data_IF_279760516926
#
_entry.id   IF_279760516926
#
_cell.length_a   1.000
_cell.length_b   1.000
_cell.length_c   1.000
_cell.angle_alpha   90.00
_cell.angle_beta   90.00
_cell.angle_gamma   90.00
#
_symmetry.space_group_name_H-M   'P 1'
#
loop_
_entity.id
_entity.type
_entity.pdbx_description
1 polymer ?
#
# COMPACT_ATOMS: atom_id res chain seq x y z
N UNK A 1 -38.02 -15.34 -15.53
CA UNK A 1 -38.22 -15.19 -13.96
C UNK A 1 -37.25 -15.38 -12.89
N UNK A 2 -37.22 -16.69 -12.62
CA UNK A 2 -36.71 -17.50 -11.77
C UNK A 2 -34.97 -17.62 -12.17
N UNK A 3 -34.45 -17.69 -13.45
CA UNK A 3 -33.43 -17.58 -14.03
C UNK A 3 -32.24 -16.19 -13.64
N UNK A 4 -33.56 -14.92 -14.04
CA UNK A 4 -33.23 -13.35 -13.27
C UNK A 4 -32.26 -13.40 -11.48
N UNK A 5 -33.88 -13.83 -11.05
CA UNK A 5 -33.82 -14.17 -9.56
C UNK A 5 -32.31 -14.71 -9.24
N UNK A 6 -32.30 -16.27 -9.82
CA UNK A 6 -30.94 -16.70 -9.47
C UNK A 6 -29.50 -16.90 -9.77
N UNK A 7 -29.62 -15.29 -10.68
CA UNK A 7 -28.16 -14.47 -11.01
C UNK A 7 -28.00 -13.65 -10.13
N UNK A 8 -29.46 -12.93 -9.96
CA UNK A 8 -28.98 -11.88 -9.12
C UNK A 8 -28.66 -12.49 -7.33
N UNK A 9 -29.07 -13.16 -7.26
CA UNK A 9 -28.74 -14.01 -6.19
C UNK A 9 -27.00 -14.45 -5.91
N UNK A 10 -26.21 -15.27 -7.21
CA UNK A 10 -25.33 -15.38 -7.34
C UNK A 10 -24.21 -14.34 -6.91
N UNK A 11 -25.14 -12.89 -7.78
CA UNK A 11 -24.38 -11.82 -8.02
C UNK A 11 -23.99 -11.18 -6.68
N UNK A 12 -25.11 -11.28 -5.67
CA UNK A 12 -24.96 -10.83 -4.25
C UNK A 12 -24.56 -11.60 -3.59
N UNK A 13 -24.28 -12.95 -3.47
CA UNK A 13 -23.35 -14.00 -2.93
C UNK A 13 -21.92 -13.15 -3.14
N UNK A 14 -21.64 -13.02 -4.13
CA UNK A 14 -19.69 -12.92 -4.49
C UNK A 14 -19.36 -11.13 -4.31
N UNK A 15 -20.64 -10.20 -4.36
CA UNK A 15 -20.31 -9.04 -4.00
C UNK A 15 -20.27 -8.90 -2.79
N UNK A 16 -20.98 -9.45 -1.54
CA UNK A 16 -21.86 -8.60 -0.36
C UNK A 16 -20.55 -8.65 0.54
N UNK A 17 -19.86 -10.14 0.49
CA UNK A 17 -18.34 -10.25 1.57
C UNK A 17 -17.61 -9.11 0.90
N UNK A 18 -17.10 -8.60 0.39
CA UNK A 18 -16.30 -7.68 -0.15
C UNK A 18 -16.38 -6.51 0.51
N UNK A 19 -17.81 -5.67 0.42
CA UNK A 19 -18.31 -4.98 1.37
C UNK A 19 -17.97 -5.16 3.06
N UNK A 20 -18.07 -6.45 3.06
CA UNK A 20 -18.09 -6.75 4.56
C UNK A 20 -16.71 -6.68 5.55
N UNK A 21 -15.48 -7.37 4.38
CA UNK A 21 -14.30 -7.21 4.08
C UNK A 21 -14.15 -5.52 4.48
N UNK A 22 -14.19 -4.98 3.93
CA UNK A 22 -14.10 -3.35 3.67
C UNK A 22 -14.39 -2.75 5.43
N UNK A 23 -15.90 -3.20 5.66
CA UNK A 23 -16.27 -2.38 6.82
C UNK A 23 -15.70 -2.75 7.76
N UNK A 24 -15.32 -3.89 8.02
CA UNK A 24 -14.36 -4.45 8.97
C UNK A 24 -13.19 -4.00 8.88
N UNK A 25 -12.62 -3.76 8.05
CA UNK A 25 -11.22 -3.15 7.59
C UNK A 25 -11.25 -1.54 7.52
N UNK A 26 -11.78 -1.12 7.40
CA UNK A 26 -11.91 0.74 7.95
C UNK A 26 -12.37 0.62 9.44
N UNK A 27 -13.42 -0.34 10.45
CA UNK A 27 -13.13 -0.23 11.64
C UNK A 27 -12.21 -0.92 12.58
N UNK A 28 -11.36 -1.72 11.73
CA UNK A 28 -9.88 -1.92 12.68
C UNK A 28 -8.57 -1.46 12.54
N UNK A 29 -8.45 -0.59 11.84
CA UNK A 29 -7.30 -0.12 11.16
C UNK A 29 -7.22 1.61 10.93
N UNK A 30 -6.94 2.00 12.20
CA UNK A 30 -6.93 3.60 12.33
C UNK A 30 -5.27 3.96 12.13
N UNK A 31 -4.24 2.74 12.26
CA UNK A 31 -2.52 3.75 12.17
C UNK A 31 -1.89 2.89 11.05
N UNK A 32 -2.25 1.68 10.14
CA UNK A 32 -1.37 1.26 9.21
C UNK A 32 -2.21 0.87 7.96
N UNK A 33 -1.71 1.66 6.57
CA UNK A 33 -1.79 0.51 5.51
C UNK A 33 -1.83 -0.62 5.77
N UNK A 34 -3.29 -1.61 6.11
CA UNK A 34 -3.49 -2.56 6.21
C UNK A 34 -2.87 -3.95 5.38
N UNK A 35 -2.21 -4.59 4.99
CA UNK A 35 -1.59 -5.70 4.53
C UNK A 35 -3.32 -6.51 4.65
N UNK A 36 -3.42 -6.81 3.44
CA UNK A 36 -4.67 -7.94 3.67
C UNK A 36 -4.20 -9.17 4.29
N UNK A 37 -5.26 -9.22 5.20
CA UNK A 37 -5.33 -10.55 6.03
C UNK A 37 -5.88 -12.02 5.36
N UNK A 38 -4.60 -12.42 4.54
CA UNK A 38 -4.61 -13.53 3.96
C UNK A 38 -5.98 -14.71 4.53
N UNK A 39 -5.78 -14.53 5.61
CA UNK A 39 -6.80 -15.64 6.51
C UNK A 39 -8.37 -15.59 6.30
N UNK A 40 -8.42 -13.90 6.60
CA UNK A 40 -9.54 -13.39 6.44
C UNK A 40 -10.41 -13.48 5.07
N UNK A 41 -9.25 -13.32 4.22
CA UNK A 41 -9.94 -13.48 2.52
C UNK A 41 -10.19 -15.12 2.17
N UNK A 42 -9.77 -16.26 2.89
CA UNK A 42 -9.71 -17.40 2.79
C UNK A 42 -11.13 -17.83 3.32
N UNK A 43 -11.33 -17.10 4.38
CA UNK A 43 -12.39 -17.49 5.22
C UNK A 43 -13.62 -16.96 4.11
N UNK A 44 -13.48 -15.71 4.17
CA UNK A 44 -14.70 -14.82 3.10
C UNK A 44 -14.91 -15.70 1.78
N UNK A 45 -14.24 -15.64 0.96
CA UNK A 45 -13.84 -16.71 -0.08
C UNK A 45 -14.84 -18.17 0.48
N UNK A 46 -14.42 -18.79 0.72
CA UNK A 46 -14.68 -20.05 1.95
C UNK A 46 -16.40 -20.31 1.78
N UNK A 47 -16.64 -19.12 2.20
CA UNK A 47 -18.05 -19.08 2.62
C UNK A 47 -19.08 -18.68 1.17
N UNK A 48 -18.28 -17.75 0.95
CA UNK A 48 -18.91 -17.28 -0.54
C UNK A 48 -18.97 -18.51 -1.37
N UNK A 49 -18.37 -19.25 -1.42
CA UNK A 49 -18.38 -20.78 -2.24
C UNK A 49 -19.25 -21.55 -1.75
N UNK A 50 -18.96 -21.87 -0.65
CA UNK A 50 -20.45 -22.52 -0.18
C UNK A 50 -21.87 -22.20 -0.47
N UNK A 51 -21.77 -20.87 0.00
CA UNK A 51 -23.22 -20.36 -0.63
C UNK A 51 -23.64 -20.18 -2.17
N UNK A 52 -22.53 -20.10 -2.64
CA UNK A 52 -22.70 -19.88 -4.52
C UNK A 52 -23.17 -21.67 -5.01
N UNK A 53 -22.64 -22.21 -4.27
CA UNK A 53 -22.99 -23.56 -4.53
C UNK A 53 -24.21 -24.47 -4.09
N UNK A 54 -24.30 -23.55 -3.26
CA UNK A 54 -25.78 -24.56 -2.25
C UNK A 54 -27.21 -23.73 -3.22
N UNK A 55 -27.09 -22.03 -3.72
CA UNK A 55 -27.79 -21.22 -4.20
C UNK A 55 -27.58 -21.34 -6.07
N UNK A 56 -27.76 -22.99 -6.69
CA UNK A 56 -26.97 -22.78 -7.52
C UNK A 56 -28.50 -22.67 -8.43
N UNK A 57 -27.84 -21.82 -9.79
CA UNK A 57 -28.78 -21.55 -11.16
C UNK A 57 -29.47 -22.51 -11.71
N UNK A 58 -30.75 -22.59 -11.46
CA UNK A 58 -31.35 -23.44 -12.52
C UNK A 58 -31.87 -23.39 -14.06
N UNK A 59 -31.76 -24.38 -15.15
CA UNK A 59 -32.26 -24.09 -16.49
C UNK A 59 -33.32 -24.60 -16.63
N UNK A 60 -34.60 -24.17 -16.37
CA UNK A 60 -36.04 -25.48 -16.46
C UNK A 60 -35.70 -26.49 -14.92
N UNK A 61 -35.71 -27.73 -15.47
CA UNK A 61 -35.33 -28.72 -14.53
C UNK A 61 -34.18 -29.49 -14.48
N UNK A 62 -33.13 -28.65 -14.59
CA UNK A 62 -31.53 -28.76 -14.55
C UNK A 62 -30.90 -27.80 -13.61
N UNK A 63 -30.45 -28.49 -12.39
CA UNK A 63 -29.98 -27.15 -11.32
C UNK A 63 -28.40 -27.87 -11.24
N UNK A 64 -27.69 -26.69 -10.82
CA UNK A 64 -25.88 -27.02 -10.86
C UNK A 64 -25.48 -25.80 -11.30
N UNK A 65 -25.61 -25.13 -12.20
CA UNK A 65 -24.69 -23.81 -12.36
C UNK A 65 -24.76 -23.33 -11.19
N UNK A 66 -23.33 -22.52 -11.18
CA UNK A 66 -22.76 -22.07 -9.95
C UNK A 66 -21.95 -20.87 -10.33
N UNK A 67 -21.09 -20.10 -9.78
CA UNK A 67 -20.07 -19.03 -9.84
C UNK A 67 -19.04 -19.23 -8.93
N UNK A 68 -18.95 -20.76 -8.66
CA UNK A 68 -17.90 -21.13 -7.89
C UNK A 68 -16.09 -20.74 -7.95
N UNK A 69 -16.04 -20.58 -10.01
CA UNK A 69 -14.68 -20.25 -9.97
C UNK A 69 -14.23 -19.05 -9.37
N UNK A 70 -15.03 -18.02 -8.87
CA UNK A 70 -15.13 -16.71 -8.70
C UNK A 70 -13.94 -16.70 -7.64
N UNK A 71 -14.92 -17.16 -6.53
CA UNK A 71 -14.35 -17.15 -5.08
C UNK A 71 -13.54 -18.40 -5.25
N UNK A 72 -12.93 -19.25 -6.16
CA UNK A 72 -11.71 -20.21 -5.91
C UNK A 72 -10.71 -19.02 -6.56
N UNK A 73 -10.58 -18.77 -7.48
CA UNK A 73 -9.47 -17.75 -8.08
C UNK A 73 -9.27 -16.58 -7.16
N UNK A 74 -10.35 -15.91 -6.96
CA UNK A 74 -9.91 -14.36 -6.74
C UNK A 74 -9.09 -14.83 -4.99
N UNK A 75 -10.01 -15.85 -3.98
CA UNK A 75 -9.50 -16.37 -3.15
C UNK A 75 -7.80 -16.94 -2.96
N UNK A 76 -7.47 -17.39 -4.33
CA UNK A 76 -6.19 -17.82 -4.06
C UNK A 76 -5.08 -16.33 -4.89
N UNK A 77 -5.54 -15.52 -5.86
CA UNK A 77 -4.79 -14.67 -6.26
C UNK A 77 -4.92 -13.42 -5.26
N UNK A 78 -5.71 -13.62 -4.01
CA UNK A 78 -5.69 -12.53 -3.32
C UNK A 78 -4.71 -13.22 -1.94
N UNK A 79 -4.85 -13.98 -1.78
CA UNK A 79 -4.81 -15.16 -0.58
C UNK A 79 -3.67 -15.88 -0.28
N UNK A 80 -2.95 -15.68 -1.66
CA UNK A 80 -1.99 -16.90 -1.89
C UNK A 80 -2.40 -18.11 -1.76
N UNK A 81 -1.26 -19.13 -1.46
CA UNK A 81 -1.16 -20.67 -0.82
C UNK A 81 -2.92 -21.04 0.06
N UNK A 82 -3.07 -19.69 1.07
CA UNK A 82 -4.07 -20.00 1.63
C UNK A 82 -5.06 -20.30 0.97
N UNK A 83 -5.37 -19.80 0.18
CA UNK A 83 -6.59 -19.35 -0.79
C UNK A 83 -6.99 -20.78 -1.91
N UNK A 84 -5.99 -21.61 -1.20
CA UNK A 84 -5.95 -23.20 -2.03
C UNK A 84 -7.46 -23.69 -0.82
N UNK A 85 -7.64 -23.36 0.01
CA UNK A 85 -8.98 -24.14 1.19
C UNK A 85 -9.98 -23.87 0.43
N UNK A 86 -10.31 -22.88 -0.38
CA UNK A 86 -11.49 -22.86 -1.11
C UNK A 86 -12.01 -23.73 -2.32
N UNK A 87 -10.93 -24.02 -3.28
CA UNK A 87 -10.55 -25.21 -3.78
C UNK A 87 -10.83 -26.62 -2.99
N UNK A 88 -10.17 -27.01 -2.44
CA UNK A 88 -10.45 -27.96 -1.47
C UNK A 88 -11.43 -28.36 -0.86
N UNK A 89 -12.57 -27.56 -0.09
CA UNK A 89 -13.90 -27.23 0.06
C UNK A 89 -14.47 -27.39 -1.21
N UNK A 90 -14.42 -26.85 -2.14
CA UNK A 90 -15.22 -27.40 -3.74
C UNK A 90 -15.15 -28.57 -4.20
N UNK A 91 -13.64 -29.77 -3.76
CA UNK A 91 -13.91 -30.83 -4.28
C UNK A 91 -14.51 -31.63 -3.34
N UNK A 92 -14.17 -31.35 -1.67
CA UNK A 92 -15.28 -32.32 -0.47
C UNK A 92 -16.54 -32.02 -0.93
N UNK A 93 -17.28 -30.85 -1.00
CA UNK A 93 -18.53 -30.64 -1.44
C UNK A 93 -19.54 -31.43 -2.70
N UNK A 94 -18.90 -31.72 -3.64
CA UNK A 94 -18.70 -32.36 -5.10
C UNK A 94 -19.08 -33.72 -4.45
N UNK A 95 -17.95 -33.88 -3.79
CA UNK A 95 -18.01 -35.37 -3.52
C UNK A 95 -18.52 -35.32 -2.42
N UNK A 96 -19.25 -35.06 -1.57
CA UNK A 96 -20.38 -35.54 -0.36
C UNK A 96 -21.45 -35.36 -0.88
N UNK A 97 -21.98 -34.82 -2.15
CA UNK A 97 -23.45 -34.54 -2.82
C UNK A 97 -23.35 -35.91 -3.96
N UNK A 98 -22.38 -35.70 -4.51
CA UNK A 98 -22.35 -36.48 -6.47
C UNK A 98 -21.28 -38.05 -6.03
N UNK A 99 -21.04 -38.33 -5.18
CA UNK A 99 -20.44 -39.26 -4.89
C UNK A 99 -18.68 -38.55 -5.02
N UNK A 100 -17.90 -39.86 -5.15
CA UNK A 100 -16.48 -39.29 -5.18
C UNK A 100 -15.85 -39.67 -6.39
N UNK A 101 -15.57 -38.62 -7.55
CA UNK A 101 -15.26 -38.92 -9.10
C UNK A 101 -13.95 -38.09 -8.96
N UNK A 102 -12.92 -38.34 -10.10
CA UNK A 102 -11.74 -37.40 -10.65
C UNK A 102 -12.44 -35.86 -11.24
N UNK A 103 -13.38 -35.95 -11.64
CA UNK A 103 -14.19 -34.58 -12.14
C UNK A 103 -13.84 -33.42 -11.50
N UNK A 104 -14.26 -33.37 -10.46
CA UNK A 104 -14.18 -31.42 -9.64
C UNK A 104 -12.41 -31.69 -9.37
N UNK A 105 -11.87 -32.93 -9.37
CA UNK A 105 -9.96 -32.60 -8.89
C UNK A 105 -9.48 -32.21 -10.19
N UNK A 106 -9.95 -32.76 -11.61
CA UNK A 106 -9.21 -31.93 -12.67
C UNK A 106 -10.45 -30.87 -12.65
N UNK A 107 -11.18 -29.96 -12.65
CA UNK A 107 -11.65 -28.90 -12.63
C UNK A 107 -10.48 -27.86 -12.19
N UNK A 108 -10.62 -28.08 -11.07
CA UNK A 108 -9.41 -27.40 -9.97
C UNK A 108 -8.47 -27.04 -10.00
N UNK A 109 -7.97 -27.83 -11.06
CA UNK A 109 -6.31 -28.02 -11.24
C UNK A 109 -6.29 -27.08 -12.84
N UNK A 110 -7.37 -27.08 -13.80
CA UNK A 110 -7.20 -26.50 -15.10
C UNK A 110 -7.80 -25.30 -14.83
N UNK A 111 -8.68 -24.83 -13.79
CA UNK A 111 -9.00 -23.57 -12.82
C UNK A 111 -8.26 -22.89 -12.04
N UNK A 112 -6.64 -23.11 -11.49
CA UNK A 112 -5.53 -22.76 -10.89
C UNK A 112 -4.50 -22.60 -11.55
N UNK A 113 -4.40 -23.57 -12.28
CA UNK A 113 -3.21 -23.70 -13.64
C UNK A 113 -2.37 -22.02 -13.68
N UNK A 114 -3.64 -20.96 -14.35
CA UNK A 114 -2.91 -20.17 -14.40
C UNK A 114 -2.57 -18.85 -13.74
N UNK A 115 -4.04 -18.80 -12.53
CA UNK A 115 -3.08 -18.34 -11.29
C UNK A 115 -2.13 -18.59 -10.67
N UNK A 116 -1.90 -19.94 -10.37
CA UNK A 116 -0.49 -20.73 -10.22
C UNK A 116 0.37 -19.89 -10.47
N UNK A 117 0.92 -19.71 -11.87
CA UNK A 117 1.65 -18.65 -12.84
C UNK A 117 1.71 -17.23 -12.08
N UNK A 118 1.19 -16.50 -11.92
CA UNK A 118 0.62 -15.04 -11.80
C UNK A 118 0.64 -14.99 -10.46
N UNK A 119 0.12 -15.62 -9.53
CA UNK A 119 -0.13 -15.51 -7.85
C UNK A 119 1.22 -14.61 -7.61
N UNK A 120 2.62 -14.97 -7.56
CA UNK A 120 3.44 -14.30 -6.98
C UNK A 120 3.99 -12.74 -7.79
N UNK A 121 3.42 -12.68 -9.02
CA UNK A 121 3.31 -10.82 -9.71
C UNK A 121 1.91 -10.47 -9.21
N UNK A 122 1.36 -11.02 -8.65
CA UNK A 122 0.02 -10.56 -8.79
C UNK A 122 0.07 -8.81 -8.20
N UNK A 123 0.48 -9.23 -7.09
CA UNK A 123 0.73 -7.37 -6.60
C UNK A 123 1.23 -6.41 -7.37
N UNK A 124 2.43 -7.17 -8.26
CA UNK A 124 3.20 -5.62 -9.31
C UNK A 124 2.26 -5.58 -10.28
N UNK A 125 1.56 -5.94 -10.90
CA UNK A 125 0.34 -5.87 -11.87
C UNK A 125 -0.54 -4.04 -11.57
N UNK A 126 -0.34 -3.51 -12.82
CA UNK A 126 -1.60 -2.28 -12.44
C UNK A 126 -3.13 -2.87 -12.61
N UNK A 127 -3.76 -2.40 -12.11
CA UNK A 127 -5.16 -2.45 -12.15
C UNK A 127 -5.67 -2.69 -13.99
N UNK A 128 -5.58 -2.29 -14.27
CA UNK A 128 -6.29 -2.60 -15.89
C UNK A 128 -5.39 -3.92 -16.27
N UNK A 129 -4.23 -4.30 -16.03
CA UNK A 129 -3.66 -5.68 -16.27
C UNK A 129 -4.71 -6.61 -15.79
N UNK A 130 -4.83 -6.52 -14.17
CA UNK A 130 -5.90 -7.04 -13.65
C UNK A 130 -6.88 -7.54 -13.81
N UNK A 131 -7.62 -6.71 -14.43
CA UNK A 131 -8.52 -6.83 -15.06
C UNK A 131 -8.65 -7.86 -16.56
N UNK A 132 -7.98 -7.46 -17.04
CA UNK A 132 -7.21 -7.98 -18.41
C UNK A 132 -7.40 -9.65 -17.93
N UNK A 133 -6.39 -9.82 -17.21
CA UNK A 133 -6.25 -11.17 -17.39
C UNK A 133 -7.43 -11.54 -16.28
N UNK A 134 -7.98 -10.74 -15.39
CA UNK A 134 -9.19 -11.58 -14.95
C UNK A 134 -10.56 -11.97 -16.19
N UNK A 135 -10.82 -10.97 -16.93
CA UNK A 135 -11.32 -11.43 -18.44
C UNK A 135 -10.86 -12.85 -19.02
N UNK A 136 -9.83 -12.84 -19.01
CA UNK A 136 -8.91 -14.04 -19.69
C UNK A 136 -9.33 -15.70 -18.83
N UNK A 137 -8.47 -15.39 -17.82
CA UNK A 137 -8.89 -16.32 -16.68
C UNK A 137 -10.71 -17.07 -17.19
N UNK A 138 -11.60 -16.04 -16.61
CA UNK A 138 -12.67 -16.62 -16.78
C UNK A 138 -13.81 -17.21 -18.05
N UNK A 139 -12.75 -16.58 -19.20
CA UNK A 139 -13.67 -16.35 -20.69
C UNK A 139 -12.68 -17.99 -20.62
N UNK A 140 -11.47 -18.45 -20.60
CA UNK A 140 -10.96 -19.55 -20.86
C UNK A 140 -11.72 -20.47 -19.89
N UNK A 141 -12.14 -20.32 -18.57
CA UNK A 141 -12.85 -21.57 -18.17
C UNK A 141 -14.11 -21.80 -18.59
N UNK A 142 -14.86 -20.33 -18.87
CA UNK A 142 -16.05 -20.22 -19.66
C UNK A 142 -15.84 -21.18 -21.23
N UNK A 143 -15.14 -20.80 -21.67
CA UNK A 143 -14.70 -21.84 -22.99
C UNK A 143 -14.46 -23.04 -22.81
N UNK A 144 -14.09 -23.55 -21.96
CA UNK A 144 -13.29 -25.16 -22.03
C UNK A 144 -14.77 -25.37 -20.77
N UNK A 145 -15.73 -25.26 -20.34
CA UNK A 145 -17.10 -25.48 -19.63
C UNK A 145 -18.20 -25.80 -20.59
N UNK A 146 -18.06 -24.78 -22.00
CA UNK A 146 -18.98 -25.15 -22.81
C UNK A 146 -18.59 -26.39 -23.56
N UNK A 147 -17.01 -26.51 -24.02
CA UNK A 147 -16.76 -27.77 -24.56
C UNK A 147 -17.52 -28.91 -23.98
N UNK A 148 -16.90 -29.11 -22.64
CA UNK A 148 -16.83 -30.40 -21.87
C UNK A 148 -18.53 -30.44 -21.90
N UNK A 149 -19.45 -29.78 -21.56
CA UNK A 149 -20.72 -29.98 -21.27
C UNK A 149 -21.06 -30.16 -23.01
N UNK A 150 -20.43 -29.56 -24.13
CA UNK A 150 -21.07 -30.01 -25.86
C UNK A 150 -21.15 -31.14 -25.54
N UNK A 151 -19.42 -32.22 -25.53
CA UNK A 151 -19.64 -33.33 -25.63
C UNK A 151 -19.78 -34.03 -24.82
N UNK A 152 -20.35 -33.80 -23.53
CA UNK A 152 -21.17 -34.80 -22.95
C UNK A 152 -22.90 -34.71 -23.70
N UNK A 153 -22.90 -33.83 -23.76
CA UNK A 153 -24.76 -34.06 -24.76
C UNK A 153 -24.51 -34.99 -25.95
N UNK A 154 -23.31 -34.56 -26.37
CA UNK A 154 -23.68 -35.40 -27.60
C UNK A 154 -23.03 -36.71 -27.47
N UNK A 155 -22.42 -37.12 -26.52
CA UNK A 155 -22.27 -38.82 -25.93
C UNK A 155 -23.62 -39.39 -25.49
N UNK A 156 -24.24 -38.58 -24.38
CA UNK A 156 -25.66 -38.51 -23.96
C UNK A 156 -26.56 -38.85 -24.88
N UNK A 157 -27.17 -37.76 -25.22
CA UNK A 157 -28.48 -37.51 -25.55
C UNK A 157 -28.60 -37.65 -26.97
N UNK A 158 -27.59 -37.02 -27.87
CA UNK A 158 -27.80 -36.15 -29.00
C UNK A 158 -28.35 -34.52 -28.90
N UNK A 159 -28.33 -34.02 -29.88
CA UNK A 159 -28.90 -32.84 -30.10
C UNK A 159 -30.80 -32.59 -29.99
N UNK A 160 -31.27 -32.60 -28.94
CA UNK A 160 -32.60 -32.30 -29.29
C UNK A 160 -32.97 -30.63 -28.94
N UNK A 161 -34.02 -29.91 -29.42
CA UNK A 161 -34.62 -28.59 -29.39
C UNK A 161 -34.79 -28.35 -27.77
N UNK A 162 -35.00 -29.27 -26.92
CA UNK A 162 -34.76 -29.04 -25.12
C UNK A 162 -33.55 -28.57 -25.35
N UNK A 163 -32.52 -29.15 -25.74
CA UNK A 163 -30.84 -28.65 -25.48
C UNK A 163 -30.21 -27.23 -25.69
N UNK A 164 -31.20 -26.87 -26.80
CA UNK A 164 -30.82 -25.67 -27.54
C UNK A 164 -30.99 -24.40 -26.84
N UNK A 165 -32.69 -24.75 -25.83
CA UNK A 165 -32.61 -23.42 -24.91
C UNK A 165 -31.90 -23.41 -23.74
N UNK A 166 -31.29 -24.73 -23.19
CA UNK A 166 -30.91 -24.93 -21.68
C UNK A 166 -29.10 -24.65 -21.93
N UNK A 167 -28.80 -24.83 -23.48
CA UNK A 167 -27.45 -23.62 -23.74
C UNK A 167 -27.50 -22.27 -23.87
N UNK A 168 -28.57 -21.89 -24.70
CA UNK A 168 -29.09 -20.09 -24.69
C UNK A 168 -28.78 -19.91 -22.98
N UNK A 169 -29.69 -20.49 -22.34
CA UNK A 169 -29.62 -19.89 -20.64
C UNK A 169 -28.08 -20.28 -20.46
N UNK A 170 -27.37 -21.20 -20.44
CA UNK A 170 -25.71 -21.42 -20.08
C UNK A 170 -25.28 -20.27 -20.56
N UNK A 171 -25.27 -19.99 -21.52
CA UNK A 171 -24.00 -18.98 -22.57
C UNK A 171 -24.58 -17.85 -21.64
N UNK A 172 -25.43 -17.31 -21.36
CA UNK A 172 -26.16 -16.06 -20.92
C UNK A 172 -25.62 -16.08 -19.67
N UNK A 173 -26.06 -17.09 -18.65
CA UNK A 173 -25.45 -17.10 -17.20
C UNK A 173 -24.04 -16.60 -17.37
N UNK A 174 -23.43 -17.58 -18.23
CA UNK A 174 -21.43 -17.62 -18.05
C UNK A 174 -21.21 -16.16 -18.77
N UNK A 175 -21.78 -15.76 -19.33
CA UNK A 175 -21.54 -14.07 -20.08
C UNK A 175 -21.61 -13.17 -18.21
N UNK A 176 -22.58 -13.50 -17.70
CA UNK A 176 -22.68 -12.58 -16.66
C UNK A 176 -21.71 -12.70 -15.57
N UNK A 177 -21.45 -14.89 -15.48
CA UNK A 177 -20.39 -14.84 -14.62
C UNK A 177 -19.04 -14.30 -14.96
N UNK A 178 -18.32 -14.13 -16.08
CA UNK A 178 -17.00 -13.37 -16.63
C UNK A 178 -17.57 -11.86 -16.28
N UNK A 179 -18.64 -11.44 -16.79
CA UNK A 179 -18.54 -9.65 -16.11
C UNK A 179 -18.80 -9.53 -14.74
N UNK A 180 -19.44 -10.58 -13.60
CA UNK A 180 -19.17 -10.75 -12.60
C UNK A 180 -17.46 -10.65 -11.57
N UNK A 181 -16.76 -11.77 -12.43
CA UNK A 181 -15.40 -11.70 -12.44
C UNK A 181 -14.56 -10.49 -12.37
N UNK A 182 -15.15 -10.24 -13.55
CA UNK A 182 -14.31 -8.81 -14.17
C UNK A 182 -14.49 -6.86 -12.42
N UNK A 183 -15.96 -7.72 -12.36
CA UNK A 183 -16.12 -6.55 -11.56
C UNK A 183 -16.13 -6.52 -10.20
N UNK A 184 -15.87 -7.97 -9.51
CA UNK A 184 -15.51 -8.28 -8.53
C UNK A 184 -13.86 -7.88 -8.29
N UNK A 185 -13.15 -8.12 -9.59
CA UNK A 185 -11.71 -7.66 -9.31
C UNK A 185 -11.54 -6.13 -9.64
N UNK A 186 -12.04 -5.60 -10.10
CA UNK A 186 -12.19 -4.03 -10.05
C UNK A 186 -12.33 -3.87 -8.80
N UNK A 187 -13.64 -3.74 -8.02
CA UNK A 187 -14.52 -3.67 -6.99
C UNK A 187 -13.14 -3.92 -5.89
N UNK A 188 -12.72 -4.66 -5.85
CA UNK A 188 -11.40 -5.13 -5.01
C UNK A 188 -9.91 -4.05 -4.98
N UNK A 189 -9.50 -4.16 -6.29
CA UNK A 189 -8.57 -2.95 -6.69
C UNK A 189 -8.87 -1.60 -6.21
N UNK A 190 -10.34 -1.45 -6.64
CA UNK A 190 -10.96 0.23 -5.86
C UNK A 190 -11.13 0.48 -4.86
N UNK A 191 -11.30 -0.72 -3.96
CA UNK A 191 -11.35 -0.39 -2.69
C UNK A 191 -9.77 -0.64 -1.35
N UNK A 192 -8.95 -1.67 -2.15
CA UNK A 192 -7.88 -1.53 -2.25
C UNK A 192 -7.33 -0.33 -2.44
N UNK A 193 -6.88 0.76 -2.99
CA UNK A 193 -6.64 2.29 -3.66
C UNK A 193 -7.42 3.03 -2.82
N UNK A 194 -8.14 3.35 -2.38
CA UNK A 194 -9.09 3.88 -2.05
C UNK A 194 -8.51 3.49 -0.23
N UNK A 195 -8.10 2.99 0.39
CA UNK A 195 -8.00 2.40 1.60
C UNK A 195 -6.68 3.29 1.66
N UNK A 196 -5.45 2.87 0.47
CA UNK A 196 -4.34 3.89 0.66
C UNK A 196 -4.10 4.85 1.08
N UNK A 197 -5.08 5.41 -0.50
CA UNK A 197 -5.37 6.91 -0.49
C UNK A 197 -5.55 7.73 1.00
N UNK A 198 -6.94 7.16 1.72
CA UNK A 198 -7.19 7.45 3.06
C UNK A 198 -6.48 7.86 4.15
N UNK A 199 -5.56 6.33 4.12
CA UNK A 199 -4.45 6.32 5.02
C UNK A 199 -3.40 7.22 4.36
N UNK A 200 -3.02 7.55 3.49
CA UNK A 200 -1.47 8.90 3.18
C UNK A 200 -2.58 10.30 3.67
N UNK A 201 -3.73 10.17 3.47
CA UNK A 201 -4.11 11.69 3.36
C UNK A 201 -4.36 11.61 5.18
N UNK A 202 -4.92 10.28 6.08
CA UNK A 202 -4.54 11.15 7.42
C UNK A 202 -3.05 11.20 7.85
N UNK A 203 -2.57 10.33 7.08
CA UNK A 203 -0.60 10.99 7.78
C UNK A 203 -0.63 12.24 7.09
N UNK A 204 -0.93 12.73 6.22
CA UNK A 204 -0.65 14.47 5.86
C UNK A 204 -1.51 15.30 6.46
N UNK A 205 -2.82 14.87 6.67
CA UNK A 205 -3.50 15.45 7.94
C UNK A 205 -2.70 15.75 9.36
N UNK A 206 -2.00 14.60 10.38
CA UNK A 206 -1.48 14.77 11.29
C UNK A 206 -0.51 15.63 11.06
N UNK A 207 0.39 15.30 9.86
CA UNK A 207 1.66 16.12 9.62
C UNK A 207 1.80 17.48 9.89
N UNK A 208 0.08 18.04 9.20
CA UNK A 208 -0.36 19.36 9.11
C UNK A 208 -1.10 19.74 10.34
N UNK A 209 -1.02 19.28 10.93
CA UNK A 209 -1.97 19.45 12.43
C UNK A 209 -0.47 19.97 13.08
N UNK A 210 0.23 18.74 13.68
CA UNK A 210 1.55 18.66 13.98
C UNK A 210 2.50 19.86 13.51
N UNK A 211 2.19 20.40 12.10
CA UNK A 211 3.47 21.71 11.62
C UNK A 211 2.12 22.92 12.34
N UNK A 212 1.06 23.00 12.15
CA UNK A 212 -0.07 24.43 12.82
C UNK A 212 0.45 24.73 14.25
N UNK A 213 0.15 23.48 15.22
CA UNK A 213 0.88 23.75 16.51
C UNK A 213 2.15 24.38 16.30
N UNK A 214 3.06 23.36 15.76
CA UNK A 214 4.60 23.25 15.97
C UNK A 214 5.09 24.90 15.85
N UNK A 215 4.17 25.84 14.46
CA UNK A 215 4.68 26.73 14.37
C UNK A 215 4.20 27.96 15.71
N UNK A 216 2.98 28.06 16.02
CA UNK A 216 2.33 28.55 17.27
C UNK A 216 3.28 28.36 18.55
N UNK A 217 3.68 26.99 18.72
CA UNK A 217 4.49 27.00 19.98
C UNK A 217 5.33 27.73 20.19
N UNK A 218 6.18 27.40 18.90
CA UNK A 218 7.63 28.11 18.75
C UNK A 218 7.50 29.30 19.02
N UNK A 219 6.37 30.06 18.26
CA UNK A 219 6.58 31.33 18.61
C UNK A 219 6.23 32.07 19.96
N UNK A 220 5.10 31.59 20.73
CA UNK A 220 5.04 31.75 22.49
C UNK A 220 6.25 31.17 23.24
N UNK A 221 6.75 30.29 22.61
CA UNK A 221 8.38 29.57 23.60
C UNK A 221 9.10 31.01 23.30
N UNK A 222 9.91 31.22 21.92
CA UNK A 222 10.22 32.69 21.76
C UNK A 222 10.53 33.67 22.12
N UNK A 223 8.98 34.11 22.71
CA UNK A 223 9.09 35.26 23.44
C UNK A 223 9.54 35.38 24.89
N UNK A 224 8.95 33.99 25.42
CA UNK A 224 9.47 34.50 27.22
C UNK A 224 10.89 33.90 27.15
N UNK A 225 11.62 32.85 26.10
CA UNK A 225 13.20 32.91 26.42
C UNK A 225 13.85 34.50 25.97
N UNK A 226 13.57 35.05 25.12
CA UNK A 226 14.13 36.58 24.09
C UNK A 226 13.88 37.56 25.59
N UNK A 227 12.52 37.68 26.40
CA UNK A 227 13.18 37.91 27.31
C UNK A 227 14.23 37.92 28.61
N UNK A 228 14.10 36.72 29.30
CA UNK A 228 14.87 35.75 29.88
C UNK A 228 15.99 35.88 29.23
N UNK A 229 16.90 35.54 27.64
CA UNK A 229 17.92 36.31 27.25
C UNK A 229 18.57 37.91 27.20
N UNK A 230 17.26 38.71 27.67
CA UNK A 230 17.77 39.96 27.70
C UNK A 230 18.34 40.85 29.14
N UNK A 231 17.40 39.52 30.13
CA UNK A 231 17.84 39.90 31.22
C UNK A 231 19.48 39.63 31.67
N UNK A 232 19.58 38.19 31.18
CA UNK A 232 20.83 37.73 31.32
C UNK A 232 22.03 38.48 31.11
N UNK A 233 21.66 39.13 29.71
CA UNK A 233 22.67 39.70 29.13
C UNK A 233 22.99 41.61 29.73
N UNK A 234 22.01 41.84 30.53
CA UNK A 234 21.99 42.84 30.95
C UNK A 234 22.87 42.79 32.68
N UNK A 235 22.66 41.48 33.16
CA UNK A 235 23.31 40.76 34.46
C UNK A 235 25.01 40.14 34.17
N UNK A 236 25.16 40.31 32.39
CA UNK A 236 26.47 40.20 32.10
C UNK A 236 27.49 40.98 32.30
N UNK A 237 26.55 42.27 32.31
CA UNK A 237 27.30 43.66 31.92
C UNK A 237 28.31 43.92 33.47
N UNK A 238 27.64 43.48 34.45
CA UNK A 238 28.03 43.61 35.53
C UNK A 238 29.69 43.54 35.97
N UNK A 239 29.92 43.60 36.96
CA UNK A 239 31.64 43.73 36.96
C UNK A 239 32.20 42.53 38.27
N UNK A 240 30.89 41.51 38.13
CA UNK A 240 30.97 39.89 39.39
C UNK A 240 31.24 39.05 38.61
N UNK A 241 32.69 38.00 38.36
CA UNK A 241 33.46 37.89 37.40
C UNK A 241 32.73 36.20 37.64
N UNK A 242 32.32 35.63 38.53
CA UNK A 242 31.47 34.48 38.97
C UNK A 242 30.59 34.69 39.00
N UNK A 243 29.65 35.20 38.67
CA UNK A 243 28.05 35.74 37.75
C UNK A 243 28.24 35.57 36.57
N UNK A 244 29.53 35.72 35.83
CA UNK A 244 29.73 35.70 33.86
C UNK A 244 29.58 34.42 33.79
N UNK A 245 30.15 33.31 34.42
CA UNK A 245 30.45 32.26 34.04
C UNK A 245 29.30 31.50 33.97
N UNK A 246 28.42 32.16 35.13
CA UNK A 246 26.80 31.34 35.24
C UNK A 246 25.98 31.76 34.26
N UNK A 247 25.93 32.97 33.60
CA UNK A 247 25.33 33.76 32.81
C UNK A 247 25.73 33.21 31.27
N UNK A 248 26.54 32.93 30.89
CA UNK A 248 27.18 32.33 29.61
C UNK A 248 26.66 30.67 29.66
N UNK A 249 26.67 30.17 30.61
CA UNK A 249 25.92 28.76 31.17
C UNK A 249 24.42 28.80 30.27
N UNK A 250 24.05 29.37 30.88
CA UNK A 250 22.63 30.14 30.86
C UNK A 250 22.45 30.18 29.38
N UNK A 251 22.53 31.48 29.11
CA UNK A 251 22.23 31.97 27.64
C UNK A 251 23.01 30.74 26.49
N UNK A 252 23.75 29.63 26.73
CA UNK A 252 24.10 28.39 25.57
C UNK A 252 23.00 27.75 25.93
N UNK A 253 22.17 27.62 27.18
CA UNK A 253 21.47 26.20 27.27
C UNK A 253 19.88 27.45 27.04
N UNK A 254 19.79 28.18 26.79
CA UNK A 254 19.04 28.88 25.39
C UNK A 254 19.02 28.99 24.53
N UNK A 255 20.09 29.09 23.88
CA UNK A 255 20.55 28.49 22.23
C UNK A 255 20.29 27.44 22.03
N UNK A 256 20.44 26.28 22.87
CA UNK A 256 20.21 25.38 22.68
C UNK A 256 18.94 24.75 22.82
N UNK A 257 17.97 25.52 23.56
CA UNK A 257 16.10 25.39 23.61
C UNK A 257 15.75 25.80 22.34
N UNK A 258 16.37 27.08 21.82
CA UNK A 258 16.00 27.79 20.60
C UNK A 258 16.11 26.53 19.16
N UNK A 259 17.38 26.02 19.26
CA UNK A 259 17.63 25.02 18.38
C UNK A 259 16.77 23.94 18.36
N UNK A 260 16.34 23.26 19.74
CA UNK A 260 15.68 22.29 19.59
C UNK A 260 14.21 22.47 18.97
N UNK A 261 13.67 24.05 19.17
CA UNK A 261 12.41 24.35 18.88
C UNK A 261 12.34 24.12 17.03
N UNK A 262 13.65 25.07 17.20
CA UNK A 262 13.96 24.93 15.42
C UNK A 262 14.10 23.91 14.96
N UNK A 263 14.57 22.78 15.54
CA UNK A 263 14.38 21.43 14.57
C UNK A 263 13.14 20.81 14.98
N UNK A 264 12.35 21.07 15.88
CA UNK A 264 11.03 20.55 16.00
C UNK A 264 10.40 21.34 14.98
N UNK A 265 10.52 22.54 14.54
CA UNK A 265 9.57 23.13 13.67
C UNK A 265 9.78 22.87 12.08
N UNK A 266 10.68 22.38 11.73
CA UNK A 266 11.29 21.99 10.63
C UNK A 266 11.20 20.40 10.26
N UNK A 267 10.79 19.21 11.14
CA UNK A 267 10.59 18.18 11.05
C UNK A 267 8.90 18.33 10.71
N UNK A 268 8.27 19.03 11.50
CA UNK A 268 6.56 19.59 11.30
C UNK A 268 6.37 20.31 9.99
N UNK A 269 7.39 20.79 9.32
CA UNK A 269 7.04 21.66 8.11
C UNK A 269 7.14 20.40 6.97
N UNK A 270 5.73 20.05 5.72
CA UNK A 270 4.93 19.43 4.59
C UNK A 270 6.89 20.51 4.27
N UNK A 271 8.15 19.64 3.72
CA UNK A 271 8.66 20.21 2.64
C UNK A 271 8.55 20.32 1.53
N UNK A 272 7.96 21.03 0.57
CA UNK A 272 7.55 21.22 -0.66
C UNK A 272 9.40 20.67 -1.29
N UNK A 273 9.37 19.58 -1.59
CA UNK A 273 11.05 19.08 -2.12
C UNK A 273 10.78 19.88 -3.82
N UNK A 274 11.51 20.73 -3.84
CA UNK A 274 11.96 21.23 -4.88
C UNK A 274 12.86 20.60 -5.57
N UNK A 275 12.76 19.89 -6.42
CA UNK A 275 13.70 18.59 -7.19
C UNK A 275 14.26 19.38 -8.60
N UNK A 276 16.06 20.23 -8.47
CA UNK A 276 16.06 20.56 -9.42
C UNK A 276 17.52 19.76 -9.69
N UNK A 277 18.25 20.37 -11.12
CA UNK A 277 19.05 19.79 -11.39
C UNK A 277 20.30 20.66 -10.99
N UNK A 278 20.95 19.71 -9.97
CA UNK A 278 22.47 20.70 -8.98
C UNK A 278 23.59 19.89 -9.51
N UNK A 279 24.54 21.10 -9.35
CA UNK A 279 25.89 20.60 -10.29
C UNK A 279 26.46 20.23 -8.81
N UNK A 280 26.79 19.67 -8.57
CA UNK A 280 27.37 18.71 -6.82
C UNK A 280 28.45 19.31 -6.58
N UNK A 281 29.07 19.77 -7.58
CA UNK A 281 30.94 19.86 -7.66
C UNK A 281 30.64 21.23 -7.28
N UNK A 282 29.57 22.36 -7.81
CA UNK A 282 30.06 23.53 -7.60
C UNK A 282 29.52 23.86 -6.28
N UNK A 283 28.55 22.86 -5.74
CA UNK A 283 28.03 23.39 -4.45
C UNK A 283 29.10 22.64 -3.21
N UNK A 284 30.08 21.45 -3.42
CA UNK A 284 31.17 21.06 -2.59
C UNK A 284 32.05 22.49 -2.29
N UNK A 285 32.28 23.03 -3.47
CA UNK A 285 33.16 24.30 -3.32
C UNK A 285 32.97 25.53 -2.68
N UNK A 286 31.40 25.62 -3.36
CA UNK A 286 31.09 26.64 -2.41
C UNK A 286 30.73 26.74 -0.65
N UNK A 287 30.03 25.14 -0.10
CA UNK A 287 30.16 25.14 0.96
C UNK A 287 31.94 24.66 1.67
N UNK A 288 32.26 24.10 0.92
CA UNK A 288 34.38 24.34 1.56
C UNK A 288 34.53 25.75 1.69
N UNK A 289 34.24 26.64 0.90
CA UNK A 289 34.64 28.57 0.79
C UNK A 289 34.28 28.81 2.27
N UNK A 290 32.92 28.48 2.27
CA UNK A 290 31.90 28.96 3.64
C UNK A 290 32.47 28.06 5.33
N UNK A 291 32.92 27.14 4.57
CA UNK A 291 33.35 26.12 6.28
C UNK A 291 35.01 26.22 6.19
N UNK A 292 35.77 27.07 5.23
CA UNK A 292 37.27 27.01 5.82
C UNK A 292 37.30 28.08 6.44
N UNK A 293 36.63 28.98 7.33
CA UNK A 293 37.08 30.36 8.26
C UNK A 293 37.02 29.66 9.36
N UNK A 294 35.81 28.45 9.41
CA UNK A 294 35.23 28.05 10.92
C UNK A 294 36.25 26.63 10.91
N UNK A 295 36.61 26.09 9.63
CA UNK A 295 37.67 24.98 10.20
C UNK A 295 39.25 25.36 10.15
N UNK A 296 39.48 26.70 9.65
CA UNK A 296 41.07 27.75 10.47
C UNK A 296 40.81 27.77 11.84
N UNK A 297 39.35 28.11 12.29
CA UNK A 297 39.73 28.43 13.69
C UNK A 297 39.50 27.23 14.96
N UNK A 298 39.82 25.91 14.36
CA UNK A 298 39.89 24.80 14.73
C UNK A 298 41.19 24.13 14.54
N UNK A 299 42.28 24.59 13.92
CA UNK A 299 43.30 24.52 12.88
C UNK A 299 43.18 23.31 12.11
N UNK A 300 42.26 22.92 11.70
CA UNK A 300 41.85 22.18 10.53
C UNK A 300 42.47 22.90 9.32
N UNK A 301 42.78 22.73 8.18
CA UNK A 301 42.90 22.72 6.75
C UNK A 301 41.92 22.23 6.02
N UNK A 302 41.13 22.83 5.57
CA UNK A 302 39.66 22.13 4.41
C UNK A 302 40.00 22.50 3.43
N UNK A 303 40.37 21.20 2.39
CA UNK A 303 40.06 21.09 1.11
C UNK A 303 39.71 20.33 0.03
N UNK A 304 39.06 20.79 -1.13
CA UNK A 304 38.21 19.92 -1.65
C UNK A 304 38.42 19.38 -3.15
N UNK A 305 38.89 18.08 -3.61
CA UNK A 305 39.63 17.42 -4.84
C UNK A 305 38.23 17.17 -5.77
N UNK A 306 38.13 17.62 -6.72
CA UNK A 306 36.88 17.06 -7.91
C UNK A 306 37.54 17.01 -9.11
N UNK A 307 37.54 15.41 -9.67
CA UNK A 307 37.90 15.47 -10.67
C UNK A 307 36.64 15.48 -12.04
N UNK A 308 35.94 15.83 -12.06
CA UNK A 308 34.81 16.10 -12.74
C UNK A 308 33.74 16.45 -12.35
N UNK A 309 32.89 16.93 -13.10
CA UNK A 309 31.58 18.28 -12.82
C UNK A 309 30.59 16.81 -12.98
N UNK A 310 30.19 16.73 -11.21
CA UNK A 310 29.34 15.69 -11.19
C UNK A 310 28.04 16.81 -10.53
N UNK A 311 26.74 15.49 -11.14
CA UNK A 311 25.34 16.51 -11.27
C UNK A 311 24.47 15.24 -10.90
N UNK A 312 23.64 16.38 -9.59
CA UNK A 312 21.83 15.44 -9.02
C UNK A 312 21.12 15.88 -9.21
N UNK A 313 19.60 15.37 -9.28
CA UNK A 313 18.19 15.69 -9.12
C UNK A 313 18.11 15.67 -7.26
N UNK A 314 17.96 17.08 -7.14
CA UNK A 314 17.18 17.03 -5.45
C UNK A 314 17.11 18.34 -5.12
N UNK A 315 16.98 18.86 -3.88
CA UNK A 315 16.71 19.95 -3.18
C UNK A 315 17.98 20.45 -2.68
N UNK A 316 18.34 21.87 -2.96
CA UNK A 316 19.65 22.63 -2.81
C UNK A 316 19.95 22.58 -1.57
N UNK A 317 18.85 23.36 -1.01
CA UNK A 317 18.94 23.44 0.16
C UNK A 317 19.52 22.44 0.98
N UNK A 318 18.15 20.93 0.88
CA UNK A 318 18.85 20.33 1.76
C UNK A 318 20.09 19.31 1.43
N UNK A 319 20.54 19.59 0.67
CA UNK A 319 21.96 19.13 0.07
C UNK A 319 22.99 19.49 0.55
N UNK A 320 22.77 21.31 1.06
CA UNK A 320 23.35 22.36 1.33
C UNK A 320 23.58 21.78 2.55
N UNK A 321 23.08 21.56 3.66
CA UNK A 321 22.57 21.38 5.01
C UNK A 321 22.91 20.13 5.68
N UNK A 322 22.75 18.84 4.43
CA UNK A 322 23.59 17.63 5.00
C UNK A 322 24.81 17.86 4.64
N UNK A 323 25.94 18.45 3.36
CA UNK A 323 26.95 18.88 3.61
C UNK A 323 27.87 19.32 4.49
N UNK A 324 27.23 20.59 5.18
CA UNK A 324 27.46 21.18 6.16
C UNK A 324 27.38 20.27 7.44
N UNK A 325 26.40 19.87 7.86
CA UNK A 325 26.14 18.69 8.95
C UNK A 325 27.29 17.67 8.88
N UNK A 326 27.47 17.37 7.94
CA UNK A 326 28.97 16.22 7.96
C UNK A 326 30.28 17.00 8.32
N UNK A 327 30.71 17.71 7.74
CA UNK A 327 31.54 18.66 7.58
C UNK A 327 32.21 18.91 9.33
N UNK A 328 30.71 19.87 9.93
CA UNK A 328 30.80 20.21 11.10
C UNK A 328 31.04 18.75 12.03
N UNK A 329 30.39 17.36 12.27
CA UNK A 329 30.48 16.48 12.67
C UNK A 329 31.96 16.18 12.52
N UNK A 330 32.70 15.90 11.41
CA UNK A 330 34.32 15.19 10.97
C UNK A 330 35.18 16.81 12.04
N UNK A 331 34.99 18.07 11.70
CA UNK A 331 35.43 19.07 12.54
C UNK A 331 35.39 18.47 13.71
N UNK A 332 34.22 18.38 14.47
CA UNK A 332 34.50 18.36 16.32
C UNK A 332 34.95 16.75 16.37
N UNK A 333 34.98 15.52 15.48
CA UNK A 333 35.75 14.65 15.74
C UNK A 333 37.33 15.00 15.55
N UNK A 334 37.75 15.19 14.85
CA UNK A 334 39.18 16.18 14.91
C UNK A 334 39.70 17.07 16.36
N UNK A 335 38.56 17.48 16.66
CA UNK A 335 39.10 18.80 17.99
C UNK A 335 39.06 17.25 19.26
N UNK A 336 38.52 16.54 19.07
CA UNK A 336 38.39 15.44 20.34
C UNK A 336 39.59 14.47 20.06
N UNK A 337 40.37 14.50 19.02
CA UNK A 337 41.21 13.63 19.05
C UNK A 337 42.67 14.59 19.17
N UNK A 338 42.34 15.55 19.40
CA UNK A 338 43.67 16.93 19.72
C UNK A 338 43.97 17.28 21.05
N UNK A 339 42.74 16.72 21.77
CA UNK A 339 42.57 17.23 23.39
C UNK A 339 43.05 18.26 23.40
N UNK A 340 42.23 19.46 22.82
CA UNK A 340 42.29 20.81 22.55
C UNK A 340 40.59 21.59 22.86
#
# INVERSE_FOLDING_TARGET
MELIRDLMIQIAIIILPLFLYEAIRLNRYQEMPPKPNRYFIMFLSSITLVLSMTYSICFGDVCGYNFHPIPIVSGFLYGGIVGLIPAVIFVAYEWALKGTSLLPVIEVIFLLIVPLFLSKKWSLFSRDKKLILAFMISSLYVLVSLVIGMINVLLETGFTPYISHLYSGYIFASLIMVMTMVFQVYLTEYLNENAILRTEMQKSEKLNIVSELAASVAHEVRNPLTVVRGFIQLLESTEDVKNKDYMRLVLAELDRAEQIISDYLNLARPQIEKKEHICLSAQLIEMTTLMSSFAAMQGVYLQVEISESLYTIGDKTKLKQAIMNVVKMVLKQFKEIKGI
#
